data_IF_524662881541
#
_entry.id   IF_524662881541
#
_cell.length_a   1.000
_cell.length_b   1.000
_cell.length_c   1.000
_cell.angle_alpha   90.00
_cell.angle_beta   90.00
_cell.angle_gamma   90.00
#
_symmetry.space_group_name_H-M   'P 1'
#
loop_
_entity.id
_entity.type
_entity.pdbx_description
1 polymer ?
#
# COMPACT_ATOMS: atom_id res chain seq x y z
N UNK A 1 -8.24 24.53 -19.19
CA UNK A 1 -8.21 22.83 -19.36
C UNK A 1 -7.87 22.44 -18.07
N UNK A 2 -8.64 21.63 -16.99
CA UNK A 2 -7.97 21.13 -15.99
C UNK A 2 -7.46 19.81 -17.15
N UNK A 3 -6.38 19.66 -16.13
CA UNK A 3 -5.48 18.56 -17.27
C UNK A 3 -6.15 17.17 -15.97
N UNK A 4 -6.77 16.40 -16.84
CA UNK A 4 -7.47 14.67 -15.86
C UNK A 4 -5.59 14.44 -15.23
N UNK A 5 -6.23 14.26 -13.82
CA UNK A 5 -5.20 13.58 -13.13
C UNK A 5 -4.35 12.53 -13.83
N UNK A 6 -3.44 12.12 -13.57
CA UNK A 6 -2.68 10.82 -14.32
C UNK A 6 -3.00 9.38 -13.03
N UNK A 7 -3.64 8.48 -13.99
CA UNK A 7 -3.92 6.91 -13.12
C UNK A 7 -2.61 6.75 -12.19
N UNK A 8 -3.03 5.96 -11.53
CA UNK A 8 -1.82 5.28 -10.94
C UNK A 8 -2.39 3.71 -11.41
N UNK A 9 -1.21 2.50 -11.34
CA UNK A 9 -1.51 1.34 -11.55
C UNK A 9 -0.60 0.78 -10.75
N UNK A 10 -1.42 -0.17 -9.67
CA UNK A 10 -0.64 0.49 -8.46
C UNK A 10 0.64 -1.01 -8.79
N UNK A 11 0.27 -2.23 -9.35
CA UNK A 11 1.13 -3.21 -9.92
C UNK A 11 2.15 -3.07 -11.10
N UNK A 12 2.01 -1.57 -11.92
CA UNK A 12 3.09 -1.32 -12.46
C UNK A 12 4.28 -0.29 -11.99
N UNK A 13 3.48 0.88 -11.95
CA UNK A 13 3.93 2.28 -11.35
C UNK A 13 4.47 2.54 -10.04
N UNK A 14 4.60 0.96 -8.55
CA UNK A 14 4.84 0.92 -7.74
C UNK A 14 6.08 -0.75 -7.59
N UNK A 15 6.81 -0.41 -7.71
CA UNK A 15 7.94 -1.58 -6.98
C UNK A 15 6.91 -2.26 -6.01
N UNK A 16 6.92 -1.95 -4.67
CA UNK A 16 6.47 -2.93 -3.97
C UNK A 16 5.18 -3.94 -4.51
N UNK A 17 4.06 -2.70 -5.23
CA UNK A 17 3.36 -3.45 -6.39
C UNK A 17 3.42 -4.48 -6.87
N UNK A 18 4.59 -4.22 -7.75
CA UNK A 18 4.91 -5.21 -8.92
C UNK A 18 5.31 -6.71 -7.87
N UNK A 19 6.10 -6.58 -6.81
CA UNK A 19 6.87 -7.37 -6.23
C UNK A 19 5.48 -8.22 -5.60
N UNK A 20 4.39 -7.58 -4.68
CA UNK A 20 3.17 -7.95 -4.45
C UNK A 20 2.56 -9.24 -5.67
N UNK A 21 2.51 -8.47 -6.75
CA UNK A 21 1.82 -9.26 -8.02
C UNK A 21 2.00 -10.31 -8.49
N UNK A 22 3.89 -10.25 -8.08
CA UNK A 22 4.64 -11.76 -8.75
C UNK A 22 4.61 -12.53 -7.82
N UNK A 23 4.62 -12.15 -6.18
CA UNK A 23 4.46 -13.53 -5.52
C UNK A 23 3.10 -14.14 -5.23
N UNK A 24 1.83 -12.99 -5.43
CA UNK A 24 0.55 -13.31 -5.72
C UNK A 24 0.73 -14.84 -6.82
N UNK A 25 0.78 -14.57 -8.20
CA UNK A 25 0.57 -14.86 -9.40
C UNK A 25 2.06 -16.36 -8.92
N UNK A 26 3.01 -16.68 -8.22
CA UNK A 26 3.77 -17.46 -7.97
C UNK A 26 2.47 -18.28 -7.27
N UNK A 27 1.58 -17.76 -6.26
CA UNK A 27 0.81 -18.74 -5.46
C UNK A 27 -0.84 -18.83 -6.64
N UNK A 28 -0.37 -19.01 -7.56
CA UNK A 28 -1.52 -19.67 -8.82
C UNK A 28 -2.48 -18.68 -9.05
N UNK A 29 -2.90 -17.55 -8.56
CA UNK A 29 -3.48 -16.04 -8.44
C UNK A 29 -3.69 -15.70 -9.30
N UNK A 30 -4.63 -14.87 -10.32
CA UNK A 30 -4.76 -13.88 -11.45
C UNK A 30 -4.62 -12.55 -10.94
N UNK A 31 -3.72 -12.14 -11.35
CA UNK A 31 -3.86 -10.44 -11.29
C UNK A 31 -5.37 -9.69 -11.66
N UNK A 32 -5.89 -10.12 -12.12
CA UNK A 32 -7.25 -9.40 -12.10
C UNK A 32 -8.10 -9.01 -11.13
N UNK A 33 -7.93 -10.90 -10.59
CA UNK A 33 -8.63 -10.62 -9.47
C UNK A 33 -7.76 -10.00 -8.05
N UNK A 34 -6.49 -9.79 -8.13
CA UNK A 34 -6.21 -8.78 -7.17
C UNK A 34 -6.66 -7.09 -7.70
N UNK A 35 -6.99 -6.53 -8.71
CA UNK A 35 -7.07 -5.56 -8.81
C UNK A 35 -8.47 -5.07 -8.18
N UNK A 36 -9.31 -6.35 -8.49
CA UNK A 36 -10.71 -6.30 -8.94
C UNK A 36 -11.29 -6.01 -7.03
N UNK A 37 -10.10 -6.74 -6.40
CA UNK A 37 -10.27 -7.46 -4.94
C UNK A 37 -9.74 -5.78 -4.34
N UNK A 38 -8.97 -5.65 -4.96
CA UNK A 38 -7.82 -4.03 -4.47
C UNK A 38 -9.36 -3.10 -4.36
N UNK A 39 -10.15 -2.72 -5.43
CA UNK A 39 -11.13 -1.71 -5.94
C UNK A 39 -12.10 -1.91 -5.12
N UNK A 40 -12.73 -3.28 -5.16
CA UNK A 40 -13.89 -3.45 -4.13
C UNK A 40 -13.97 -3.39 -2.62
N UNK A 41 -12.21 -4.08 -2.21
CA UNK A 41 -12.09 -2.98 -0.82
C UNK A 41 -12.11 -1.84 -0.34
N UNK A 42 -11.56 -1.31 -1.27
CA UNK A 42 -11.57 -0.05 -0.81
C UNK A 42 -12.86 0.59 -1.34
N UNK A 43 -13.80 0.14 -2.01
CA UNK A 43 -14.99 1.04 -2.58
C UNK A 43 -14.61 2.43 -3.25
N UNK A 44 -13.67 1.97 -4.27
CA UNK A 44 -13.08 2.64 -5.31
C UNK A 44 -13.32 2.17 -6.89
N UNK A 45 -13.65 2.82 -7.81
CA UNK A 45 -13.25 2.57 -9.01
C UNK A 45 -12.23 2.88 -9.67
N UNK A 46 -11.63 2.55 -11.08
CA UNK A 46 -10.34 2.50 -11.76
C UNK A 46 -9.93 3.81 -11.51
N UNK A 47 -11.21 5.12 -11.69
CA UNK A 47 -11.07 6.57 -12.15
C UNK A 47 -11.07 7.07 -11.30
N UNK A 48 -10.80 6.46 -9.92
CA UNK A 48 -10.86 7.04 -8.35
C UNK A 48 -8.79 6.74 -8.02
N UNK A 49 -8.41 5.88 -8.70
CA UNK A 49 -6.94 5.81 -8.19
C UNK A 49 -6.29 6.22 -9.46
N UNK A 50 -5.55 7.22 -8.77
CA UNK A 50 -4.61 8.51 -9.31
C UNK A 50 -3.11 8.82 -8.39
N UNK A 51 -2.60 9.37 -8.96
CA UNK A 51 -1.67 9.71 -8.55
C UNK A 51 -1.45 11.21 -7.27
N UNK A 52 -1.12 11.24 -6.70
CA UNK A 52 -1.24 11.98 -5.71
C UNK A 52 -0.44 13.10 -5.77
N UNK A 53 -0.51 14.33 -6.37
CA UNK A 53 -0.40 15.52 -6.53
C UNK A 53 1.14 16.08 -6.22
N UNK A 54 2.15 16.34 -6.66
CA UNK A 54 3.42 16.30 -5.93
C UNK A 54 3.96 17.21 -4.64
N UNK A 55 3.09 18.16 -4.78
CA UNK A 55 2.65 19.06 -3.33
C UNK A 55 1.87 18.39 -2.20
N UNK A 56 1.19 18.11 -2.55
CA UNK A 56 0.06 16.99 -1.33
C UNK A 56 1.54 15.64 -0.90
N UNK A 57 1.76 15.18 -2.01
CA UNK A 57 2.25 14.23 -1.79
C UNK A 57 3.94 14.04 -0.68
N UNK A 58 4.50 15.15 -1.44
CA UNK A 58 5.66 16.00 -0.34
C UNK A 58 5.10 16.22 0.87
N UNK A 59 4.38 16.70 1.15
CA UNK A 59 3.49 17.01 2.77
C UNK A 59 3.17 15.67 3.60
N UNK A 60 2.08 14.81 2.53
CA UNK A 60 2.27 13.35 3.46
C UNK A 60 3.38 12.23 3.42
N UNK A 61 4.00 12.21 2.78
CA UNK A 61 5.33 11.68 3.17
C UNK A 61 6.28 12.24 4.10
N UNK A 62 6.17 13.19 4.84
CA UNK A 62 6.44 13.71 6.06
C UNK A 62 5.71 13.61 6.84
N UNK A 63 4.52 13.68 7.17
CA UNK A 63 3.39 13.56 8.36
C UNK A 63 3.01 12.28 8.70
N UNK A 64 2.84 10.86 7.53
CA UNK A 64 2.43 9.94 7.75
C UNK A 64 3.52 9.09 8.05
N UNK A 65 4.75 9.15 8.02
CA UNK A 65 5.89 8.39 8.93
C UNK A 65 6.06 9.18 9.97
N UNK A 66 5.67 10.16 10.44
CA UNK A 66 5.85 10.61 11.83
C UNK A 66 5.00 10.21 12.39
N UNK A 67 3.57 10.04 12.24
CA UNK A 67 2.61 9.38 12.58
C UNK A 67 2.60 8.06 13.16
N UNK A 68 2.81 7.14 12.10
CA UNK A 68 3.40 5.86 12.11
C UNK A 68 4.77 5.76 13.38
N UNK A 69 5.59 6.19 13.37
CA UNK A 69 6.64 6.58 14.40
C UNK A 69 6.12 6.43 15.84
N UNK A 70 4.95 7.15 15.90
CA UNK A 70 4.47 7.90 17.46
C UNK A 70 3.53 6.57 17.47
N UNK A 71 2.92 5.63 16.23
CA UNK A 71 1.96 4.35 17.06
C UNK A 71 2.96 3.50 16.80
N UNK A 72 3.99 3.19 16.73
CA UNK A 72 5.32 2.61 16.71
C UNK A 72 5.42 2.62 18.24
N UNK A 73 6.20 3.31 18.44
CA UNK A 73 6.41 4.09 20.21
C UNK A 73 5.43 3.41 21.28
N UNK A 74 3.95 3.36 20.54
CA UNK A 74 3.06 3.10 21.48
C UNK A 74 2.53 1.76 21.83
N UNK A 75 3.16 1.17 20.87
CA UNK A 75 2.91 -0.31 20.72
C UNK A 75 1.72 -0.52 20.03
N UNK A 76 0.90 0.29 19.47
CA UNK A 76 -0.71 0.50 18.59
C UNK A 76 -0.80 0.30 17.09
N UNK A 77 0.05 -1.10 16.82
CA UNK A 77 0.44 -1.62 15.55
C UNK A 77 -1.44 -1.19 14.85
N UNK A 78 -2.20 -2.05 15.09
CA UNK A 78 -3.90 -2.01 14.60
C UNK A 78 -4.01 -1.08 14.10
N UNK A 79 -3.55 0.43 14.79
CA UNK A 79 -3.60 1.55 14.34
C UNK A 79 -3.00 2.28 12.59
N UNK A 80 -1.50 1.13 12.99
CA UNK A 80 -1.19 1.69 11.54
C UNK A 80 -2.26 0.90 10.30
N UNK A 81 -2.37 -0.54 10.54
CA UNK A 81 -3.34 -1.06 9.85
C UNK A 81 -4.60 0.51 9.39
N UNK A 82 -5.54 0.74 10.43
CA UNK A 82 -6.49 1.50 9.80
C UNK A 82 -5.61 2.90 9.08
N UNK A 83 -4.78 3.68 9.50
CA UNK A 83 -4.03 4.36 9.06
C UNK A 83 -4.23 3.89 7.99
N UNK A 84 -3.35 2.84 7.46
CA UNK A 84 -2.90 2.58 5.74
C UNK A 84 -4.33 2.58 5.05
N UNK A 85 -5.69 1.88 5.54
CA UNK A 85 -6.68 1.61 4.89
C UNK A 85 -7.29 3.28 4.56
N UNK A 86 -7.46 3.53 5.83
CA UNK A 86 -8.11 5.24 5.35
C UNK A 86 -7.50 6.06 4.62
N UNK A 87 -5.58 6.01 4.45
CA UNK A 87 -5.18 6.92 3.28
C UNK A 87 -5.78 6.39 1.91
N UNK A 88 -5.65 5.03 1.41
CA UNK A 88 -5.57 4.61 0.41
C UNK A 88 -7.33 4.65 0.44
N UNK A 89 -8.27 4.72 1.28
CA UNK A 89 -9.21 4.98 1.06
C UNK A 89 -9.99 6.75 0.91
N UNK A 90 -9.42 7.37 1.13
CA UNK A 90 -9.06 8.78 1.49
C UNK A 90 -10.23 8.99 2.27
N UNK A 91 -9.77 8.51 3.57
CA UNK A 91 -11.30 9.02 4.67
C UNK A 91 -10.13 9.79 6.02
N UNK A 92 -8.85 9.97 5.47
CA UNK A 92 -7.58 10.29 6.89
C UNK A 92 -8.01 11.81 6.67
N UNK A 93 -7.43 12.23 8.27
CA UNK A 93 -7.91 13.44 8.08
C UNK A 93 -6.98 14.68 7.46
N UNK A 94 -5.70 14.55 7.18
CA UNK A 94 -4.49 14.73 6.38
C UNK A 94 -5.10 15.03 4.96
N UNK A 95 -5.48 13.82 4.14
CA UNK A 95 -6.01 13.80 2.86
C UNK A 95 -7.25 13.06 2.61
N UNK A 96 -8.38 13.93 2.17
CA UNK A 96 -9.97 13.16 2.54
C UNK A 96 -9.80 13.45 1.09
N UNK A 97 -9.11 12.46 0.17
CA UNK A 97 -8.93 11.60 -1.66
C UNK A 97 -7.90 10.56 -1.41
N UNK A 98 -8.30 9.56 -1.66
CA UNK A 98 -7.78 8.42 -2.18
C UNK A 98 -6.43 8.71 -2.46
N UNK A 99 -5.39 7.93 -1.78
CA UNK A 99 -4.11 8.15 -1.93
C UNK A 99 -3.10 7.21 -2.13
N UNK A 100 -3.43 5.98 -2.87
CA UNK A 100 -2.95 4.89 -2.98
C UNK A 100 -1.75 4.26 -3.27
N UNK A 101 -0.92 5.59 -4.06
CA UNK A 101 0.48 5.80 -4.22
C UNK A 101 1.58 5.81 -3.23
N UNK A 102 0.43 7.01 -1.81
CA UNK A 102 0.47 6.91 -0.49
C UNK A 102 1.08 5.69 0.57
N UNK A 103 -0.03 5.03 0.11
CA UNK A 103 -0.32 4.07 0.86
C UNK A 103 0.99 2.31 0.64
N UNK A 104 0.93 2.49 -1.03
CA UNK A 104 1.94 1.61 -1.40
C UNK A 104 3.84 2.11 -1.06
N UNK A 105 4.28 3.11 -0.96
CA UNK A 105 4.92 4.42 -0.20
C UNK A 105 5.61 3.59 0.88
N UNK A 106 4.22 3.82 1.78
CA UNK A 106 4.10 3.43 3.45
C UNK A 106 4.65 2.09 3.60
N UNK A 107 3.54 1.04 2.87
CA UNK A 107 4.15 -0.07 2.83
C UNK A 107 5.04 -0.59 2.20
N UNK A 108 6.12 -0.35 1.61
CA UNK A 108 7.26 -0.32 1.20
C UNK A 108 8.16 0.07 2.30
N UNK A 109 7.92 1.06 2.65
CA UNK A 109 8.78 2.07 3.73
C UNK A 109 8.78 0.94 5.29
N UNK A 110 7.19 0.30 5.14
CA UNK A 110 7.82 -0.46 6.57
C UNK A 110 7.78 -1.84 6.13
N UNK A 111 7.90 -2.30 5.13
CA UNK A 111 8.46 -3.71 4.77
C UNK A 111 10.03 -3.65 5.20
N UNK A 112 11.07 -2.91 4.49
CA UNK A 112 12.23 -2.51 4.64
C UNK A 112 13.03 -2.01 6.17
N UNK A 113 11.60 -1.26 6.99
CA UNK A 113 12.92 -0.38 7.83
C UNK A 113 12.16 -0.91 9.33
N UNK A 114 11.31 -1.95 9.24
CA UNK A 114 10.56 -2.45 10.55
C UNK A 114 10.33 -3.84 10.74
N UNK A 115 10.30 -4.40 11.67
CA UNK A 115 9.63 -6.11 12.04
C UNK A 115 7.92 -5.54 12.68
N UNK A 116 7.23 -5.17 11.40
CA UNK A 116 6.01 -4.90 11.52
C UNK A 116 5.15 -5.79 10.47
N UNK A 117 5.54 -7.17 10.05
CA UNK A 117 5.16 -7.71 9.28
C UNK A 117 3.73 -8.35 9.71
N UNK A 118 3.38 -8.44 10.64
CA UNK A 118 1.34 -8.26 10.80
C UNK A 118 1.08 -7.38 10.22
N UNK A 119 1.42 -5.82 10.52
CA UNK A 119 0.43 -4.80 9.78
C UNK A 119 0.79 -5.12 8.77
N UNK A 120 1.20 -6.02 7.44
CA UNK A 120 1.93 -5.97 6.57
C UNK A 120 0.73 -7.02 5.79
N UNK A 121 0.47 -7.86 6.75
CA UNK A 121 -0.28 -9.27 6.60
C UNK A 121 -1.59 -8.86 7.09
N UNK A 122 -1.75 -7.96 7.52
CA UNK A 122 -3.31 -7.30 7.75
C UNK A 122 -3.66 -6.39 7.03
N UNK A 123 -2.80 -5.62 6.50
CA UNK A 123 -3.38 -4.38 5.60
C UNK A 123 -3.79 -5.19 4.48
N UNK A 124 -2.52 -5.93 3.94
CA UNK A 124 -2.68 -6.49 2.42
C UNK A 124 -3.75 -7.70 2.23
N UNK A 125 -4.01 -8.39 3.75
CA UNK A 125 -5.39 -8.91 3.48
C UNK A 125 -6.90 -8.41 3.38
N UNK A 126 -6.92 -7.18 3.84
CA UNK A 126 -7.79 -6.68 3.80
C UNK A 126 -8.00 -6.02 2.47
N UNK A 127 -7.07 -5.69 1.76
CA UNK A 127 -6.63 -5.21 0.45
C UNK A 127 -7.30 -6.33 -0.56
N UNK A 128 -6.76 -7.15 -0.08
CA UNK A 128 -7.15 -8.43 -1.21
C UNK A 128 -8.25 -9.64 -0.75
N UNK A 129 -9.21 -8.75 0.03
CA UNK A 129 -9.86 -9.62 0.21
C UNK A 129 -9.75 -11.78 0.71
N UNK A 130 -8.37 -11.71 1.03
CA UNK A 130 -8.00 -12.85 1.45
C UNK A 130 -7.40 -12.88 2.73
N UNK A 131 -6.79 -14.30 3.42
CA UNK A 131 -6.15 -14.10 4.45
C UNK A 131 -4.78 -14.67 4.02
N UNK A 132 -3.63 -13.49 4.38
CA UNK A 132 -2.23 -13.80 3.92
C UNK A 132 -1.76 -14.10 5.11
N UNK A 133 -0.18 -14.30 5.25
CA UNK A 133 0.31 -15.01 5.84
C UNK A 133 1.48 -14.30 5.91
N UNK A 134 2.72 -14.51 7.03
CA UNK A 134 3.98 -13.61 7.06
C UNK A 134 4.72 -14.40 5.92
N UNK A 135 4.46 -15.47 5.89
CA UNK A 135 5.27 -16.35 4.37
C UNK A 135 4.89 -15.40 3.29
N UNK A 136 3.88 -14.92 2.75
CA UNK A 136 3.86 -14.08 1.60
C UNK A 136 4.40 -12.75 1.63
N UNK A 137 4.48 -11.73 2.84
CA UNK A 137 5.45 -10.76 3.51
C UNK A 137 6.94 -10.92 2.86
N UNK A 138 7.32 -11.90 3.93
CA UNK A 138 8.98 -12.45 3.71
C UNK A 138 9.07 -12.90 2.03
N UNK A 139 8.39 -13.17 1.25
CA UNK A 139 8.41 -13.67 -0.22
C UNK A 139 8.46 -12.64 -1.07
N UNK A 140 7.40 -11.08 -0.24
CA UNK A 140 7.44 -10.25 -1.32
C UNK A 140 8.66 -9.10 -0.81
N UNK A 141 9.45 -9.30 0.81
CA UNK A 141 10.57 -8.77 0.92
C UNK A 141 11.91 -9.34 0.09
N UNK A 142 11.66 -10.31 0.39
CA UNK A 142 12.70 -11.87 -0.98
C UNK A 142 12.85 -10.47 -1.82
N UNK A 143 11.71 -10.62 -2.91
CA UNK A 143 11.69 -10.92 -4.36
C UNK A 143 12.27 -8.94 -4.49
N UNK A 144 11.56 -8.19 -3.19
CA UNK A 144 11.90 -6.63 -3.26
C UNK A 144 13.24 -6.54 -3.10
N UNK A 145 14.09 -7.39 -2.49
CA UNK A 145 15.93 -7.18 -1.60
C UNK A 145 16.57 -7.67 -3.16
N UNK A 146 16.26 -8.43 -4.00
CA UNK A 146 16.67 -9.27 -5.47
C UNK A 146 16.94 -7.75 -6.04
N UNK A 147 16.11 -6.62 -6.60
CA UNK A 147 16.12 -5.65 -7.58
C UNK A 147 16.97 -4.78 -6.70
N UNK A 148 17.21 -4.77 -5.69
CA UNK A 148 18.48 -3.81 -5.20
C UNK A 148 19.84 -4.17 -5.22
N UNK A 149 19.94 -5.91 -5.48
CA UNK A 149 21.25 -6.68 -5.78
C UNK A 149 21.67 -6.51 -7.26
N UNK A 150 20.64 -6.05 -7.87
CA UNK A 150 20.90 -6.56 -9.24
C UNK A 150 21.40 -5.27 -10.32
#
# INVERSE_FOLDING_TARGET
MDKKPYPFLPFEDSLVGEKILLVWQESHHSEKNLKDHLLKALDLTEDQIIFTPNAMKQKLMVSYPTEIRSLIEKGEFGSITNLLLEIAKGKSELNPTPALDITFELMEWILIGFDLDDVLVETLSVLFGTNLTNDFVDQVRAEYIKEFRG
#
